data_IF_885465400722
#
_entry.id   IF_885465400722
#
_cell.length_a   1.000
_cell.length_b   1.000
_cell.length_c   1.000
_cell.angle_alpha   90.00
_cell.angle_beta   90.00
_cell.angle_gamma   90.00
#
_symmetry.space_group_name_H-M   'P 1'
#
loop_
_entity.id
_entity.type
_entity.pdbx_description
1 polymer ?
#
# COMPACT_ATOMS: atom_id res chain seq x y z
N UNK A 1 14.55 13.69 -20.17
CA UNK A 1 14.65 14.76 -19.03
C UNK A 1 15.82 14.15 -17.89
N UNK A 2 16.32 14.77 -17.25
CA UNK A 2 17.52 14.94 -16.15
C UNK A 2 17.36 15.83 -15.25
N UNK A 3 17.65 14.93 -14.61
CA UNK A 3 17.92 16.14 -12.73
C UNK A 3 16.59 17.02 -12.44
N UNK A 4 17.16 18.30 -12.15
CA UNK A 4 16.05 19.38 -11.87
C UNK A 4 14.40 19.54 -13.13
N UNK A 5 14.75 19.04 -14.27
CA UNK A 5 13.54 19.18 -15.27
C UNK A 5 12.99 17.94 -15.05
N UNK A 6 13.71 16.79 -14.54
CA UNK A 6 12.80 15.42 -14.44
C UNK A 6 12.18 15.39 -12.90
N UNK A 7 12.58 16.04 -12.01
CA UNK A 7 11.91 16.24 -10.55
C UNK A 7 10.74 17.25 -10.70
N UNK A 8 11.06 18.67 -11.65
CA UNK A 8 9.74 19.46 -11.78
C UNK A 8 8.87 18.42 -12.37
N UNK A 9 9.16 17.62 -13.29
CA UNK A 9 7.96 17.13 -14.23
C UNK A 9 6.70 15.87 -13.23
N UNK A 10 8.10 15.57 -12.78
CA UNK A 10 7.39 14.04 -11.66
C UNK A 10 6.54 15.21 -10.88
N UNK A 11 6.66 16.44 -10.00
CA UNK A 11 6.09 16.52 -9.22
C UNK A 11 4.85 17.22 -9.60
N UNK A 12 4.60 18.00 -10.81
CA UNK A 12 3.39 18.31 -11.79
C UNK A 12 2.48 17.07 -12.17
N UNK A 13 3.19 15.74 -12.87
CA UNK A 13 2.31 14.47 -12.45
C UNK A 13 1.60 14.15 -11.65
N UNK A 14 2.48 14.18 -10.50
CA UNK A 14 1.99 13.71 -9.17
C UNK A 14 0.98 14.37 -8.59
N UNK A 15 1.05 16.14 -8.78
CA UNK A 15 -0.13 16.86 -8.51
C UNK A 15 -1.63 16.28 -9.17
N UNK A 16 -0.83 16.62 -10.82
CA UNK A 16 -2.20 16.14 -11.43
C UNK A 16 -3.26 14.58 -10.74
N UNK A 17 -2.34 13.55 -10.74
CA UNK A 17 -2.91 12.42 -10.67
C UNK A 17 -3.74 12.44 -9.31
N UNK A 18 -3.08 13.31 -8.32
CA UNK A 18 -3.64 13.19 -7.05
C UNK A 18 -5.07 14.08 -6.98
N UNK A 19 -4.69 15.22 -7.65
CA UNK A 19 -6.29 15.85 -7.72
C UNK A 19 -7.50 15.11 -8.71
N UNK A 20 -6.63 14.41 -9.31
CA UNK A 20 -7.95 13.22 -9.95
C UNK A 20 -8.16 12.28 -9.30
N UNK A 21 -7.68 11.45 -8.13
CA UNK A 21 -8.20 10.82 -7.28
C UNK A 21 -9.32 11.49 -6.39
N UNK A 22 -8.25 12.46 -5.66
CA UNK A 22 -9.44 13.21 -4.62
C UNK A 22 -10.95 13.68 -5.23
N UNK A 23 -10.80 14.00 -6.57
CA UNK A 23 -11.98 13.99 -7.01
C UNK A 23 -12.83 12.69 -7.58
N UNK A 24 -12.74 11.83 -8.07
CA UNK A 24 -13.33 10.48 -8.17
C UNK A 24 -13.60 9.74 -7.30
N UNK A 25 -12.41 9.66 -6.04
CA UNK A 25 -12.83 8.81 -4.73
C UNK A 25 -14.10 9.60 -4.22
N UNK A 26 -14.13 11.08 -4.10
CA UNK A 26 -15.23 11.91 -3.25
C UNK A 26 -16.56 11.24 -4.21
N UNK A 27 -16.48 11.51 -5.59
CA UNK A 27 -17.60 11.50 -6.44
C UNK A 27 -18.45 10.77 -6.45
N UNK A 28 -18.49 9.55 -6.50
CA UNK A 28 -19.15 8.16 -6.27
C UNK A 28 -19.96 7.88 -5.19
N UNK A 29 -20.05 8.48 -4.31
CA UNK A 29 -20.37 8.55 -2.73
C UNK A 29 -20.00 6.82 -1.85
N UNK A 30 -20.07 6.23 -2.86
CA UNK A 30 -19.50 4.96 -2.92
C UNK A 30 -18.05 4.66 -2.70
N UNK A 31 -17.59 5.46 -1.27
CA UNK A 31 -15.65 5.44 -1.09
C UNK A 31 -15.46 3.83 -0.99
N UNK A 32 -15.27 3.65 -2.50
CA UNK A 32 -14.46 1.98 -2.17
C UNK A 32 -13.33 1.62 -1.31
N UNK A 33 -12.70 3.14 -1.25
CA UNK A 33 -11.68 2.62 0.27
C UNK A 33 -11.87 2.47 1.35
N UNK A 34 -13.03 2.68 1.73
CA UNK A 34 -13.89 2.19 2.59
C UNK A 34 -14.15 0.99 3.24
N UNK A 35 -14.12 -0.15 1.70
CA UNK A 35 -14.62 -1.26 1.88
C UNK A 35 -13.33 -2.27 1.06
N UNK A 36 -12.93 -3.06 2.20
CA UNK A 36 -12.02 -4.43 1.81
C UNK A 36 -10.71 -4.32 1.06
N UNK A 37 -9.86 -3.24 1.64
CA UNK A 37 -8.84 -2.99 1.13
C UNK A 37 -8.14 -2.70 2.47
N UNK A 38 -7.49 -4.44 2.88
CA UNK A 38 -6.41 -4.47 3.69
C UNK A 38 -5.37 -4.93 3.30
N UNK A 39 -3.65 -4.22 4.01
CA UNK A 39 -2.83 -4.16 3.80
C UNK A 39 -2.58 -5.66 3.72
N UNK A 40 -1.65 -6.79 3.08
CA UNK A 40 -1.34 -7.85 3.08
C UNK A 40 0.33 -7.36 4.04
N UNK A 41 0.82 -8.54 4.05
CA UNK A 41 1.58 -8.53 4.91
C UNK A 41 3.09 -7.53 4.16
N UNK A 42 3.20 -7.87 2.87
CA UNK A 42 4.15 -7.42 2.46
C UNK A 42 4.36 -5.93 2.13
N UNK A 43 2.62 -5.14 2.12
CA UNK A 43 2.25 -4.09 2.43
C UNK A 43 2.60 -3.37 3.76
N UNK A 44 2.75 -4.28 4.85
CA UNK A 44 2.40 -3.63 6.09
C UNK A 44 4.29 -3.19 6.17
N UNK A 45 4.89 -4.31 5.83
CA UNK A 45 6.80 -4.62 5.68
C UNK A 45 6.87 -2.92 4.66
N UNK A 46 6.70 -3.07 4.12
CA UNK A 46 6.80 -1.38 3.20
C UNK A 46 5.95 -0.18 4.21
N UNK A 47 4.94 -0.51 4.83
CA UNK A 47 4.45 0.51 5.67
C UNK A 47 5.57 0.81 7.07
N UNK A 48 5.80 -0.21 7.74
CA UNK A 48 6.71 -0.34 8.36
C UNK A 48 8.19 0.29 8.21
N UNK A 49 9.24 0.26 7.27
CA UNK A 49 9.88 0.77 6.69
C UNK A 49 9.74 2.21 6.67
N UNK A 50 8.69 2.81 5.95
CA UNK A 50 8.42 4.04 5.58
C UNK A 50 8.33 4.67 6.95
N UNK A 51 7.40 4.53 7.90
CA UNK A 51 7.41 4.75 9.40
C UNK A 51 8.80 5.15 10.12
N UNK A 52 9.58 3.92 9.64
CA UNK A 52 10.91 4.02 10.63
C UNK A 52 11.99 5.02 9.98
N UNK A 53 11.72 5.38 8.72
CA UNK A 53 12.69 6.06 8.24
C UNK A 53 12.10 8.04 8.27
N UNK A 54 11.43 7.78 8.62
CA UNK A 54 10.22 8.99 9.31
C UNK A 54 9.52 9.79 9.73
N UNK A 55 9.94 10.03 10.85
CA UNK A 55 9.18 10.40 12.02
C UNK A 55 8.28 10.97 11.88
N UNK A 56 7.63 11.71 11.40
CA UNK A 56 6.78 12.60 10.92
C UNK A 56 5.59 11.98 10.07
N UNK A 57 5.90 11.43 9.11
CA UNK A 57 5.35 10.28 8.60
C UNK A 57 4.92 9.24 9.78
N UNK A 58 5.42 8.56 10.07
CA UNK A 58 5.31 7.71 11.72
C UNK A 58 4.36 8.09 12.70
N UNK A 59 4.36 9.46 12.62
CA UNK A 59 3.30 10.48 14.33
C UNK A 59 2.02 10.01 13.17
N UNK A 60 1.59 10.87 12.12
CA UNK A 60 0.91 11.25 10.75
C UNK A 60 -0.36 9.44 10.98
N UNK A 61 0.76 7.93 11.05
CA UNK A 61 0.16 6.89 10.71
C UNK A 61 -0.25 6.95 12.33
N UNK A 62 0.01 6.49 13.11
CA UNK A 62 0.32 6.26 14.66
C UNK A 62 -1.29 7.33 15.05
N UNK A 63 -1.51 9.08 14.70
CA UNK A 63 -2.78 9.62 15.19
C UNK A 63 -3.59 9.25 13.85
N UNK A 64 -3.83 8.66 12.60
CA UNK A 64 -5.37 8.11 11.71
C UNK A 64 -5.39 6.71 12.67
N UNK A 65 -4.16 6.04 12.70
CA UNK A 65 -4.87 4.91 13.44
C UNK A 65 -5.69 5.05 15.01
N UNK A 66 -5.23 5.90 15.48
CA UNK A 66 -5.95 6.07 16.61
C UNK A 66 -7.48 6.68 16.38
N UNK A 67 -7.19 7.99 15.69
CA UNK A 67 -8.75 8.08 15.10
C UNK A 67 -9.79 6.68 14.70
N UNK A 68 -8.81 6.02 13.93
CA UNK A 68 -9.74 5.26 13.66
C UNK A 68 -10.28 3.73 14.67
N UNK A 69 -9.58 3.74 15.66
CA UNK A 69 -9.88 3.35 16.87
C UNK A 69 -10.93 3.82 17.92
N UNK A 70 -11.26 5.67 17.70
CA UNK A 70 -12.36 6.35 18.67
C UNK A 70 -13.49 5.38 16.87
N UNK A 71 -13.52 5.64 15.61
CA UNK A 71 -14.53 5.02 15.13
C UNK A 71 -15.32 3.49 15.14
N UNK A 72 -14.38 2.31 15.82
CA UNK A 72 -14.47 1.10 15.79
C UNK A 72 -14.59 0.71 17.49
N UNK A 73 -14.47 1.67 18.33
CA UNK A 73 -15.26 1.71 20.01
C UNK A 73 -16.11 2.54 19.63
N UNK A 74 -16.71 2.89 18.76
CA UNK A 74 -18.61 4.16 18.66
C UNK A 74 -19.37 2.35 18.24
N UNK A 75 -18.65 1.99 17.21
CA UNK A 75 -19.48 0.43 16.87
C UNK A 75 -19.24 -0.82 18.18
N UNK A 76 -18.15 -0.92 18.48
CA UNK A 76 -17.61 -1.70 19.98
C UNK A 76 -18.84 -1.43 20.99
N UNK A 77 -19.06 0.27 21.37
CA UNK A 77 -20.49 0.40 21.93
C UNK A 77 -21.59 -0.53 22.10
N UNK A 78 -21.94 0.07 20.81
CA UNK A 78 -23.16 -0.73 19.84
C UNK A 78 -23.52 -2.06 20.34
N UNK A 79 -22.46 -3.22 19.95
CA UNK A 79 -22.52 -4.49 19.90
C UNK A 79 -22.03 -4.61 21.93
N UNK A 80 -21.76 -4.08 22.44
CA UNK A 80 -21.36 -4.16 23.78
C UNK A 80 -22.90 -4.46 24.45
N UNK A 81 -23.95 -3.72 24.50
CA UNK A 81 -25.24 -2.89 24.63
C UNK A 81 -26.35 -4.08 23.42
N UNK A 82 -25.93 -4.45 22.49
CA UNK A 82 -27.11 -5.85 21.99
C UNK A 82 -26.36 -7.33 22.51
N UNK A 83 -25.24 -7.31 23.45
CA UNK A 83 -24.44 -8.31 23.65
C UNK A 83 -25.42 -8.61 25.07
N UNK A 84 -25.60 -7.30 25.90
CA UNK A 84 -26.20 -7.33 27.32
C UNK A 84 -27.71 -7.13 27.34
N UNK A 85 -28.17 -6.47 25.94
CA UNK A 85 -29.69 -6.77 26.04
C UNK A 85 -29.88 -8.58 25.27
N UNK A 86 -29.33 -9.03 24.79
CA UNK A 86 -29.09 -10.46 24.43
C UNK A 86 -29.13 -11.12 26.00
N UNK A 87 -28.42 -11.38 26.63
CA UNK A 87 -28.15 -11.76 27.92
C UNK A 87 -29.04 -11.36 28.98
N UNK A 88 -29.55 -10.66 28.76
CA UNK A 88 -31.15 -10.51 29.72
C UNK A 88 -32.23 -10.91 29.17
N UNK A 89 -32.31 -10.85 27.88
CA UNK A 89 -33.57 -11.77 26.91
C UNK A 89 -33.47 -13.32 26.92
N UNK A 90 -31.97 -13.81 26.70
CA UNK A 90 -32.20 -14.97 26.92
C UNK A 90 -31.98 -15.81 27.94
N UNK A 91 -33.15 -16.17 28.39
CA UNK A 91 -32.99 -17.10 29.39
C UNK A 91 -31.96 -18.08 29.55
N UNK A 92 -31.57 -19.06 29.97
CA UNK A 92 -30.74 -20.18 30.29
C UNK A 92 -30.39 -21.11 29.02
N UNK A 93 -30.67 -21.27 28.32
CA UNK A 93 -30.94 -21.95 26.86
C UNK A 93 -30.01 -21.70 25.84
N UNK A 94 -28.70 -20.61 26.05
CA UNK A 94 -27.81 -20.57 24.98
C UNK A 94 -26.42 -19.96 25.94
N UNK A 95 -26.34 -20.76 26.71
CA UNK A 95 -24.95 -19.54 27.73
C UNK A 95 -23.73 -19.52 27.25
N UNK A 96 -23.27 -20.77 26.67
CA UNK A 96 -22.29 -21.49 25.44
C UNK A 96 -22.15 -20.22 24.08
N UNK A 97 -23.13 -19.80 23.14
CA UNK A 97 -23.10 -18.99 22.60
C UNK A 97 -23.19 -17.45 22.58
N UNK A 98 -23.52 -17.37 24.09
CA UNK A 98 -23.51 -15.66 24.90
C UNK A 98 -21.70 -15.40 24.90
N UNK A 99 -21.11 -16.48 25.93
CA UNK A 99 -19.94 -16.67 26.33
C UNK A 99 -18.66 -16.53 24.83
N UNK A 100 -19.30 -16.88 23.68
CA UNK A 100 -18.58 -16.78 22.70
C UNK A 100 -18.73 -15.56 22.40
N UNK A 101 -19.90 -14.91 22.18
CA UNK A 101 -20.53 -13.41 22.08
C UNK A 101 -19.83 -12.49 22.81
N UNK A 102 -19.35 -12.86 23.83
CA UNK A 102 -18.76 -12.06 24.80
C UNK A 102 -17.62 -11.95 24.87
N UNK A 103 -16.72 -13.10 24.78
CA UNK A 103 -15.22 -13.71 24.20
C UNK A 103 -15.03 -12.24 22.77
N UNK A 104 -15.42 -12.33 22.04
CA UNK A 104 -15.41 -12.11 20.56
C UNK A 104 -15.59 -10.39 20.93
N UNK A 105 -16.17 -9.60 21.46
CA UNK A 105 -16.48 -8.32 22.04
C UNK A 105 -15.16 -8.07 23.00
N UNK A 106 -14.93 -8.95 23.40
CA UNK A 106 -13.01 -8.61 24.44
C UNK A 106 -12.61 -8.31 23.60
N UNK A 107 -12.00 -9.86 22.44
CA UNK A 107 -11.21 -9.36 21.45
C UNK A 107 -11.12 -7.76 20.60
N UNK A 108 -12.53 -7.64 20.14
CA UNK A 108 -12.71 -6.48 19.35
C UNK A 108 -11.94 -5.46 20.45
N UNK A 109 -12.37 -5.45 22.00
CA UNK A 109 -12.04 -4.26 23.04
C UNK A 109 -10.79 -3.77 22.92
N UNK A 110 -9.90 -5.33 23.18
CA UNK A 110 -8.09 -5.66 22.97
C UNK A 110 -7.39 -5.12 21.85
N UNK A 111 -7.96 -5.32 20.55
CA UNK A 111 -8.16 -4.74 19.30
C UNK A 111 -7.83 -2.96 19.57
N UNK A 112 -9.26 -2.55 19.90
CA UNK A 112 -9.35 -1.13 20.11
C UNK A 112 -8.17 -0.30 21.04
N UNK A 113 -8.09 -1.18 22.26
CA UNK A 113 -7.24 -0.35 23.28
C UNK A 113 -5.35 -0.73 22.36
N UNK A 114 -5.12 -1.63 21.85
CA UNK A 114 -3.60 -1.83 21.22
C UNK A 114 -3.88 -0.66 20.09
N UNK A 115 -4.71 -0.60 19.20
CA UNK A 115 -4.98 0.50 18.11
C UNK A 115 -4.68 1.91 18.55
N UNK A 116 -5.11 2.15 19.48
CA UNK A 116 -4.97 3.53 20.44
C UNK A 116 -3.55 3.45 20.86
N UNK A 117 -2.35 2.27 21.36
CA UNK A 117 -1.31 2.47 21.95
C UNK A 117 -0.13 2.94 21.34
N UNK A 118 1.03 2.90 21.98
CA UNK A 118 2.49 3.53 21.68
C UNK A 118 2.76 2.11 20.70
N UNK A 119 2.17 1.29 20.57
CA UNK A 119 2.91 -0.16 20.37
C UNK A 119 4.19 -0.25 19.55
N UNK A 120 5.08 -0.71 19.37
CA UNK A 120 6.49 -0.72 18.65
C UNK A 120 6.02 -0.67 17.33
N UNK A 121 7.06 0.10 16.42
CA UNK A 121 7.04 -0.39 15.00
C UNK A 121 7.18 -1.67 14.83
N UNK A 122 6.99 -2.54 14.45
CA UNK A 122 7.91 -3.68 14.41
C UNK A 122 6.52 -4.38 13.05
N UNK A 123 7.07 -5.64 12.50
CA UNK A 123 6.31 -6.79 11.43
C UNK A 123 5.33 -7.09 12.74
N UNK A 124 5.37 -7.83 13.47
CA UNK A 124 4.55 -8.79 14.78
C UNK A 124 3.72 -7.87 15.52
N UNK A 125 4.11 -6.68 15.35
CA UNK A 125 2.84 -5.46 15.92
C UNK A 125 2.02 -5.36 14.85
N UNK A 126 2.51 -5.05 13.86
CA UNK A 126 1.47 -4.57 12.75
C UNK A 126 0.22 -5.90 12.04
N UNK A 127 1.67 -7.11 12.31
CA UNK A 127 0.77 -8.19 11.85
C UNK A 127 -0.90 -8.17 12.22
N UNK A 128 -1.22 -7.82 13.48
CA UNK A 128 -1.79 -7.54 14.26
C UNK A 128 -3.35 -6.54 13.63
N UNK A 129 -3.09 -5.64 12.51
CA UNK A 129 -3.69 -5.22 11.51
C UNK A 129 -4.47 -6.07 10.64
N UNK A 130 -3.71 -6.77 10.40
CA UNK A 130 -4.29 -8.07 9.14
C UNK A 130 -5.63 -9.30 10.43
N UNK A 131 -5.64 -8.90 11.56
CA UNK A 131 -6.20 -9.63 12.29
C UNK A 131 -7.54 -9.22 12.59
N UNK A 132 -7.50 -7.98 12.40
CA UNK A 132 -9.10 -7.59 12.61
C UNK A 132 -10.24 -7.34 11.79
N UNK A 133 -10.36 -8.08 10.46
CA UNK A 133 -11.16 -8.79 9.78
C UNK A 133 -11.49 -9.94 10.44
N UNK A 134 -10.87 -10.52 10.52
CA UNK A 134 -11.34 -11.77 11.54
C UNK A 134 -11.89 -11.74 13.04
N UNK A 135 -11.37 -10.85 13.67
CA UNK A 135 -11.97 -10.06 14.90
C UNK A 135 -13.76 -10.24 14.49
N UNK A 136 -13.80 -8.86 13.65
CA UNK A 136 -14.96 -8.33 13.17
C UNK A 136 -15.98 -9.77 13.01
N UNK A 137 -15.40 -10.48 11.68
CA UNK A 137 -16.25 -11.44 11.40
C UNK A 137 -16.43 -12.12 12.04
N UNK A 138 -16.02 -12.76 13.59
CA UNK A 138 -15.94 -13.61 14.42
C UNK A 138 -17.39 -13.20 15.64
N UNK A 139 -16.75 -11.60 15.95
CA UNK A 139 -17.98 -11.17 16.59
C UNK A 139 -19.51 -11.07 15.63
N UNK A 140 -19.56 -10.40 14.54
CA UNK A 140 -20.50 -10.75 13.84
C UNK A 140 -21.16 -12.08 13.21
N UNK A 141 -20.29 -13.33 12.80
CA UNK A 141 -20.69 -14.46 13.30
C UNK A 141 -20.88 -15.11 14.14
N UNK A 142 -20.86 -14.61 15.42
CA UNK A 142 -21.16 -15.30 16.91
C UNK A 142 -23.20 -14.48 17.22
N UNK A 143 -23.29 -13.14 16.71
CA UNK A 143 -24.18 -12.46 17.22
C UNK A 143 -25.09 -13.22 16.18
N UNK A 144 -24.68 -13.23 15.03
CA UNK A 144 -25.89 -14.31 13.67
C UNK A 144 -26.53 -15.23 14.25
N UNK A 145 -25.44 -15.95 15.42
CA UNK A 145 -26.63 -16.72 16.21
C UNK A 145 -28.15 -17.17 16.60
N UNK A 146 -28.26 -15.72 17.50
CA UNK A 146 -29.11 -14.61 17.76
C UNK A 146 -30.02 -14.43 16.75
N UNK A 147 -31.03 -14.76 17.11
CA UNK A 147 -32.68 -14.03 16.17
C UNK A 147 -32.53 -12.92 16.59
N UNK A 148 -32.42 -12.01 15.36
CA UNK A 148 -32.55 -10.74 15.63
C UNK A 148 -31.41 -9.63 16.10
N UNK A 149 -30.20 -10.55 15.98
CA UNK A 149 -28.79 -9.89 16.74
C UNK A 149 -28.58 -8.90 15.73
N UNK A 150 -27.98 -9.68 14.74
CA UNK A 150 -27.73 -8.56 13.62
C UNK A 150 -29.41 -6.92 12.92
N UNK A 151 -30.30 -7.10 13.36
CA UNK A 151 -30.96 -6.47 13.17
C UNK A 151 -31.09 -5.70 13.99
N UNK A 152 -30.82 -5.47 15.52
CA UNK A 152 -30.82 -5.10 16.67
C UNK A 152 -29.25 -3.90 16.55
N UNK A 153 -28.45 -4.95 16.08
CA UNK A 153 -27.06 -4.09 16.16
C UNK A 153 -27.45 -3.04 14.66
N UNK A 154 -27.70 -3.90 13.64
CA UNK A 154 -28.09 -2.54 12.79
C UNK A 154 -29.33 -1.29 13.27
N UNK A 155 -30.31 -1.59 13.95
CA UNK A 155 -31.07 -0.58 14.51
C UNK A 155 -30.21 0.37 15.43
N UNK A 156 -29.55 0.38 16.67
CA UNK A 156 -29.06 0.56 17.27
C UNK A 156 -27.95 1.43 17.00
N UNK A 157 -27.12 1.27 16.34
CA UNK A 157 -25.73 1.86 15.29
C UNK A 157 -25.64 3.05 15.04
N UNK A 158 -27.57 2.95 14.56
CA UNK A 158 -27.84 4.28 14.10
C UNK A 158 -27.47 4.76 12.69
N UNK A 159 -26.79 6.36 12.55
CA UNK A 159 -26.14 6.71 11.26
C UNK A 159 -25.31 6.81 11.35
N UNK A 160 -24.24 6.88 12.33
CA UNK A 160 -22.68 6.75 12.59
C UNK A 160 -21.31 5.49 12.71
N UNK A 161 -22.39 4.19 12.99
CA UNK A 161 -21.97 3.16 12.90
C UNK A 161 -20.90 2.69 11.68
N UNK A 162 -20.42 1.71 11.28
CA UNK A 162 -19.71 0.54 10.58
C UNK A 162 -20.46 -0.29 9.51
N UNK A 163 -21.56 -0.57 10.58
CA UNK A 163 -22.33 -1.91 10.14
C UNK A 163 -23.55 -1.56 8.90
N UNK A 164 -23.75 -0.35 8.78
CA UNK A 164 -24.60 -0.19 7.53
C UNK A 164 -24.09 0.61 6.27
N UNK A 165 -24.74 -0.32 5.31
CA UNK A 165 -24.46 0.46 3.73
C UNK A 165 -25.69 0.13 2.77
N UNK A 166 -25.39 0.72 2.02
CA UNK A 166 -27.20 0.94 1.54
C UNK A 166 -27.30 -0.70 1.21
N UNK A 167 -28.84 -0.48 1.21
CA UNK A 167 -29.13 -1.90 1.01
C UNK A 167 -29.10 -3.22 1.10
N UNK A 168 -27.74 -2.95 2.41
CA UNK A 168 -27.25 -4.55 2.51
C UNK A 168 -27.27 -4.39 4.30
N UNK A 169 -27.85 -5.53 4.60
CA UNK A 169 -27.89 -5.79 6.28
C UNK A 169 -26.72 -5.67 7.04
N UNK A 170 -25.63 -5.79 6.80
CA UNK A 170 -24.03 -5.43 6.94
C UNK A 170 -22.91 -5.02 6.02
N UNK A 171 -22.37 -4.18 6.32
CA UNK A 171 -21.62 -3.70 5.94
C UNK A 171 -20.22 -4.12 6.06
N UNK A 172 -19.23 -4.18 4.73
CA UNK A 172 -18.07 -5.06 4.55
C UNK A 172 -17.53 -4.48 5.77
N UNK A 173 -15.95 -5.14 6.30
CA UNK A 173 -15.06 -4.23 7.39
C UNK A 173 -14.50 -2.86 7.05
N UNK A 174 -14.78 -1.70 7.54
CA UNK A 174 -13.52 -0.51 7.05
C UNK A 174 -12.49 -0.68 6.99
N UNK A 175 -11.93 0.12 6.02
CA UNK A 175 -10.38 -0.09 5.90
C UNK A 175 -9.59 0.83 7.12
N UNK A 176 -8.59 0.06 7.72
CA UNK A 176 -8.09 0.55 9.13
C UNK A 176 -7.09 1.59 8.61
N UNK A 177 -7.09 2.05 7.61
CA UNK A 177 -5.70 3.16 6.97
C UNK A 177 -6.78 4.27 6.17
N UNK A 178 -7.99 4.42 6.05
CA UNK A 178 -9.04 5.42 5.85
C UNK A 178 -9.84 6.15 6.82
N UNK A 179 -9.38 7.34 6.74
CA UNK A 179 -10.38 8.51 7.62
C UNK A 179 -10.92 9.24 6.35
N UNK A 180 -12.47 9.80 6.93
CA UNK A 180 -13.38 10.44 6.56
C UNK A 180 -12.96 11.95 5.83
N UNK A 181 -12.20 12.65 6.42
CA UNK A 181 -12.03 13.76 6.48
C UNK A 181 -10.48 13.59 5.70
N UNK A 182 -9.52 12.86 6.19
CA UNK A 182 -8.26 13.08 5.43
C UNK A 182 -8.04 11.82 4.42
N UNK A 183 -8.48 10.94 4.20
CA UNK A 183 -8.44 9.78 3.48
C UNK A 183 -7.14 8.93 3.70
N UNK A 184 -6.47 8.61 3.07
CA UNK A 184 -5.90 7.67 3.34
C UNK A 184 -4.25 7.84 3.86
N UNK A 185 -4.58 7.01 4.86
CA UNK A 185 -3.17 7.62 5.98
C UNK A 185 -1.47 7.18 5.53
N UNK A 186 -1.76 6.20 5.13
CA UNK A 186 -0.39 5.44 4.76
C UNK A 186 0.42 6.27 2.96
N UNK A 187 -0.92 7.14 2.52
CA UNK A 187 -0.17 8.40 1.60
C UNK A 187 0.87 7.69 0.65
N UNK A 188 2.37 8.00 0.41
CA UNK A 188 3.16 7.16 -0.19
C UNK A 188 3.62 5.72 -0.68
N UNK A 189 3.44 5.26 0.79
CA UNK A 189 3.04 4.00 1.45
C UNK A 189 1.99 3.10 1.02
N UNK A 190 1.18 3.70 0.40
CA UNK A 190 0.21 2.61 0.39
C UNK A 190 -0.11 1.38 -0.19
N UNK A 191 -0.72 0.27 -0.18
CA UNK A 191 -0.62 -0.83 -1.04
C UNK A 191 -0.85 -0.77 -2.35
N UNK A 192 0.37 -1.66 -2.74
CA UNK A 192 0.03 -2.23 -4.36
C UNK A 192 -1.45 -2.45 -5.07
N UNK A 193 -1.97 -2.69 -4.30
CA UNK A 193 -3.49 -3.28 -4.64
C UNK A 193 -4.44 -2.30 -4.07
N UNK A 194 -4.35 -1.18 -3.76
CA UNK A 194 -5.61 -0.51 -3.22
C UNK A 194 -6.76 -0.39 -3.82
N UNK A 195 -7.87 -0.36 -3.18
CA UNK A 195 -8.94 -0.67 -4.15
C UNK A 195 -9.64 0.68 -4.57
N UNK A 196 -9.12 1.43 -4.30
CA UNK A 196 -8.79 2.94 -5.17
C UNK A 196 -8.68 2.74 -6.84
N UNK A 197 -8.02 2.03 -7.20
CA UNK A 197 -7.18 1.80 -8.38
C UNK A 197 -7.97 1.13 -9.11
N UNK A 198 -8.88 0.06 -8.38
CA UNK A 198 -10.17 -1.09 -8.85
C UNK A 198 -11.43 -0.43 -8.58
N UNK A 199 -11.06 1.03 -8.40
CA UNK A 199 -13.01 1.42 -8.44
C UNK A 199 -13.79 1.44 -9.84
N UNK A 200 -14.20 0.75 -9.36
CA UNK A 200 -15.10 0.17 -11.01
C UNK A 200 -16.97 1.07 -10.61
N UNK A 201 -16.60 2.37 -9.88
CA UNK A 201 -17.65 3.16 -9.38
C UNK A 201 -17.86 3.94 -10.61
N UNK A 202 -18.72 4.88 -10.68
CA UNK A 202 -18.84 5.87 -11.89
C UNK A 202 -18.69 7.24 -10.81
N UNK A 203 -17.67 8.19 -11.15
CA UNK A 203 -16.77 7.99 -12.40
C UNK A 203 -15.74 6.60 -11.98
N UNK A 204 -15.82 6.03 -13.04
CA UNK A 204 -14.42 5.27 -12.82
C UNK A 204 -13.16 5.51 -12.99
N UNK A 205 -12.10 5.32 -11.93
CA UNK A 205 -10.83 5.97 -11.52
C UNK A 205 -9.90 6.44 -12.40
N UNK A 206 -9.48 4.70 -13.36
CA UNK A 206 -8.67 5.03 -14.64
C UNK A 206 -9.14 5.19 -15.81
N UNK A 207 -10.03 5.22 -15.58
CA UNK A 207 -10.92 6.05 -17.19
C UNK A 207 -10.49 7.74 -17.14
N UNK A 208 -11.13 7.95 -16.04
CA UNK A 208 -11.00 9.63 -15.66
C UNK A 208 -8.72 10.25 -15.23
N UNK A 209 -8.66 8.97 -14.59
CA UNK A 209 -6.76 9.21 -15.46
C UNK A 209 -6.51 9.17 -16.57
N UNK A 210 -6.71 8.04 -17.35
CA UNK A 210 -6.88 8.07 -18.45
C UNK A 210 -6.89 9.44 -19.73
N UNK A 211 -8.21 9.91 -19.58
CA UNK A 211 -8.93 10.82 -20.02
C UNK A 211 -7.69 12.03 -19.74
N UNK A 212 -7.48 12.35 -18.30
CA UNK A 212 -6.42 13.63 -17.68
C UNK A 212 -5.23 13.38 -17.95
N UNK A 213 -4.67 12.25 -17.88
CA UNK A 213 -2.96 11.87 -18.33
C UNK A 213 -2.38 11.57 -19.79
N UNK A 214 -1.00 12.15 -20.29
CA UNK A 214 -0.43 11.36 -21.02
C UNK A 214 0.06 10.00 -20.58
N UNK A 215 0.34 8.57 -21.41
CA UNK A 215 1.11 7.64 -20.72
C UNK A 215 2.37 8.16 -20.05
N UNK A 216 2.82 9.25 -20.78
CA UNK A 216 4.43 9.56 -19.71
C UNK A 216 4.04 10.54 -18.02
N UNK A 217 3.23 10.91 -18.44
CA UNK A 217 2.49 11.90 -17.41
C UNK A 217 2.41 9.90 -16.37
N UNK A 218 1.43 9.32 -17.02
CA UNK A 218 0.87 8.63 -15.73
C UNK A 218 2.02 7.87 -15.07
N UNK A 219 3.54 7.57 -15.79
CA UNK A 219 4.28 6.65 -15.40
C UNK A 219 5.10 7.54 -14.74
N UNK A 220 5.67 9.07 -14.89
CA UNK A 220 6.12 10.16 -13.81
C UNK A 220 5.27 10.72 -12.40
N UNK A 221 3.61 10.49 -12.83
CA UNK A 221 3.25 10.27 -11.48
C UNK A 221 3.12 8.75 -10.42
N UNK A 222 3.84 7.98 -11.26
CA UNK A 222 4.49 6.77 -10.39
C UNK A 222 5.76 6.79 -9.35
N UNK A 223 6.61 8.09 -9.44
CA UNK A 223 7.73 8.54 -9.41
C UNK A 223 7.90 8.70 -8.33
N UNK A 224 8.85 9.09 -7.64
CA UNK A 224 8.86 9.84 -5.99
C UNK A 224 9.81 10.77 -6.05
N UNK A 225 10.24 12.02 -6.01
CA UNK A 225 11.70 12.81 -5.68
C UNK A 225 12.04 12.37 -4.19
N UNK A 226 13.48 11.95 -4.42
CA UNK A 226 13.98 11.78 -3.43
C UNK A 226 15.20 11.80 -3.06
N UNK A 227 16.36 12.45 -1.98
CA UNK A 227 17.94 12.66 -2.30
C UNK A 227 18.23 10.96 -1.88
N UNK A 228 19.59 11.37 -2.57
CA UNK A 228 20.06 9.82 -2.52
C UNK A 228 20.56 9.73 -1.13
N UNK A 229 20.33 10.56 -0.14
CA UNK A 229 20.88 10.00 1.51
C UNK A 229 19.70 8.85 1.63
N UNK A 230 18.19 9.63 1.29
CA UNK A 230 16.90 9.05 1.76
C UNK A 230 17.19 7.40 0.93
N UNK A 231 17.60 7.30 -0.44
CA UNK A 231 17.72 6.06 -0.80
C UNK A 231 18.69 4.86 -0.05
N UNK A 232 19.95 5.80 0.06
CA UNK A 232 20.88 4.94 0.77
C UNK A 232 20.40 4.58 1.83
N UNK A 233 19.77 5.53 3.19
CA UNK A 233 18.92 5.26 4.43
C UNK A 233 18.24 3.81 4.39
N UNK A 234 17.26 3.99 2.96
CA UNK A 234 16.08 2.66 2.79
C UNK A 234 16.83 1.56 3.12
N UNK A 235 17.64 2.01 1.98
CA UNK A 235 18.61 0.38 1.33
C UNK A 235 19.45 -0.28 2.65
N UNK A 236 19.81 0.51 3.77
CA UNK A 236 20.53 0.31 5.34
C UNK A 236 19.33 -0.34 6.13
N UNK A 237 18.14 0.40 6.09
CA UNK A 237 17.42 -0.09 7.29
C UNK A 237 16.91 -1.41 6.38
N UNK A 238 16.23 -1.81 5.21
CA UNK A 238 15.92 -3.00 4.35
C UNK A 238 16.64 -4.01 5.20
N UNK A 239 18.49 -3.78 4.72
CA UNK A 239 19.12 -5.16 4.83
C UNK A 239 19.25 -5.16 6.84
N UNK A 240 19.04 -4.03 7.62
CA UNK A 240 18.46 -4.62 8.97
C UNK A 240 17.62 -4.90 9.33
N UNK A 241 16.47 -5.03 8.65
CA UNK A 241 15.38 -5.52 9.06
C UNK A 241 15.41 -6.95 8.36
N UNK A 242 15.48 -7.15 7.32
CA UNK A 242 15.91 -8.95 7.04
C UNK A 242 15.75 -9.25 5.55
N UNK A 243 15.91 -9.63 4.90
CA UNK A 243 15.97 -10.17 3.25
C UNK A 243 14.43 -10.08 3.14
N UNK A 244 13.28 -9.83 3.71
CA UNK A 244 12.10 -9.63 2.95
C UNK A 244 11.44 -8.57 3.09
N UNK A 245 12.32 -7.12 3.56
CA UNK A 245 12.34 -6.04 3.74
C UNK A 245 12.69 -5.51 2.13
N UNK A 246 13.86 -6.65 1.54
CA UNK A 246 14.40 -5.58 0.83
C UNK A 246 13.52 -5.70 -0.72
N UNK A 247 13.20 -4.35 -1.49
CA UNK A 247 12.38 -3.92 -2.34
C UNK A 247 13.32 -3.69 -3.16
N UNK A 248 12.95 -4.23 -4.73
CA UNK A 248 13.99 -3.81 -6.28
C UNK A 248 13.76 -2.44 -6.17
N UNK A 249 14.70 -1.24 -6.56
CA UNK A 249 14.72 0.36 -6.54
C UNK A 249 14.92 0.35 -8.04
N UNK A 250 14.04 1.07 -8.28
CA UNK A 250 14.33 1.83 -9.56
C UNK A 250 15.00 3.79 -9.17
N UNK A 251 16.20 4.18 -9.84
CA UNK A 251 16.54 4.82 -9.58
C UNK A 251 16.23 6.22 -10.64
N UNK A 252 16.19 7.02 -11.17
CA UNK A 252 16.17 7.84 -12.46
C UNK A 252 16.47 9.22 -11.68
N UNK A 253 17.29 9.58 -12.75
CA UNK A 253 18.55 11.03 -13.19
C UNK A 253 19.51 10.41 -11.98
N UNK A 254 20.27 9.31 -11.87
CA UNK A 254 21.13 9.43 -10.95
C UNK A 254 22.44 9.74 -11.48
N UNK A 255 23.79 10.23 -11.48
CA UNK A 255 24.80 10.74 -11.55
C UNK A 255 25.55 9.22 -11.90
N UNK A 256 26.99 9.20 -12.29
CA UNK A 256 27.65 8.08 -12.26
C UNK A 256 28.73 7.92 -10.82
N UNK A 257 28.85 9.26 -10.36
CA UNK A 257 29.02 9.59 -9.13
C UNK A 257 28.10 8.66 -7.80
N UNK A 258 26.96 9.23 -8.16
CA UNK A 258 25.69 8.45 -7.11
C UNK A 258 25.46 7.01 -7.50
N UNK A 259 25.86 6.34 -8.63
CA UNK A 259 26.08 4.68 -8.88
C UNK A 259 26.56 4.27 -8.20
N UNK A 260 28.24 4.81 -8.49
CA UNK A 260 29.14 4.81 -7.53
C UNK A 260 28.62 4.15 -5.70
N UNK A 261 28.33 5.45 -5.73
CA UNK A 261 27.94 5.54 -3.88
C UNK A 261 27.06 4.25 -3.59
N UNK A 262 25.88 3.85 -4.42
CA UNK A 262 24.94 2.98 -4.36
C UNK A 262 25.55 1.80 -4.33
N UNK A 263 26.43 1.47 -5.11
CA UNK A 263 26.99 0.11 -5.33
C UNK A 263 28.08 -0.13 -4.08
N UNK A 264 28.89 0.91 -3.59
CA UNK A 264 29.59 1.07 -2.84
C UNK A 264 28.63 0.56 -1.24
N UNK A 265 27.73 1.30 -1.34
CA UNK A 265 26.58 0.80 0.01
C UNK A 265 25.95 -0.28 -0.03
N UNK A 266 25.64 -0.76 -1.27
CA UNK A 266 25.35 -2.56 -1.47
C UNK A 266 26.45 -3.23 -0.50
N UNK A 267 27.25 -3.26 -1.03
CA UNK A 267 28.42 -4.15 -0.90
C UNK A 267 28.69 -4.05 0.86
N UNK A 268 29.14 -2.42 1.51
CA UNK A 268 29.24 -2.41 2.51
C UNK A 268 27.72 -3.18 3.83
N UNK A 269 26.86 -3.27 2.84
CA UNK A 269 25.20 -3.86 3.56
C UNK A 269 25.75 -5.51 3.73
N UNK A 270 26.96 -5.72 3.21
CA UNK A 270 27.42 -6.96 2.95
C UNK A 270 27.06 -7.98 1.87
N UNK A 271 26.80 -7.35 0.68
CA UNK A 271 26.63 -7.72 -0.92
C UNK A 271 27.64 -8.19 -1.29
N UNK A 272 27.46 -9.18 -2.02
CA UNK A 272 29.30 -9.10 -3.30
C UNK A 272 27.82 -8.37 -4.53
N UNK A 273 28.65 -7.11 -4.83
CA UNK A 273 27.87 -6.48 -5.76
C UNK A 273 28.19 -6.86 -7.43
N UNK A 274 27.28 -6.89 -7.63
CA UNK A 274 27.47 -6.85 -9.71
C UNK A 274 26.60 -5.49 -10.38
N UNK A 275 27.77 -5.09 -11.04
CA UNK A 275 27.79 -3.06 -11.66
C UNK A 275 27.45 -3.73 -12.96
N UNK A 276 26.33 -3.86 -13.59
CA UNK A 276 26.10 -4.19 -14.80
C UNK A 276 25.87 -3.16 -15.91
N UNK A 277 26.82 -2.51 -16.54
CA UNK A 277 26.53 -0.91 -18.11
C UNK A 277 26.13 -1.53 -19.10
N UNK A 278 24.48 -1.32 -18.88
CA UNK A 278 23.87 -1.45 -20.25
C UNK A 278 24.52 -0.32 -21.69
N UNK A 279 24.99 -1.06 -22.91
CA UNK A 279 25.62 0.28 -23.38
C UNK A 279 24.62 0.48 -24.87
N UNK A 280 22.95 0.26 -24.61
CA UNK A 280 22.09 0.75 -25.60
C UNK A 280 20.78 0.98 -24.47
N UNK A 281 20.63 1.81 -24.22
CA UNK A 281 18.70 2.08 -24.32
C UNK A 281 18.05 1.03 -25.02
N UNK A 282 17.67 -0.33 -24.84
CA UNK A 282 16.59 -1.32 -25.01
C UNK A 282 15.35 -1.33 -24.52
N UNK A 283 14.53 -1.42 -25.24
CA UNK A 283 13.26 -2.36 -23.92
C UNK A 283 13.95 -3.68 -23.79
N UNK A 284 13.26 -3.74 -22.65
CA UNK A 284 13.62 -5.25 -22.12
C UNK A 284 12.47 -5.57 -21.69
N UNK A 285 11.78 -7.05 -22.28
CA UNK A 285 10.63 -7.31 -21.65
C UNK A 285 10.61 -7.86 -20.15
N UNK A 286 9.36 -7.82 -19.40
CA UNK A 286 9.24 -8.17 -18.08
C UNK A 286 10.06 -9.64 -18.05
N UNK A 287 9.88 -10.59 -19.20
CA UNK A 287 10.34 -11.85 -19.03
C UNK A 287 11.77 -12.23 -19.14
N UNK A 288 13.10 -11.25 -19.52
CA UNK A 288 13.99 -11.08 -20.05
C UNK A 288 14.82 -10.82 -18.27
N UNK A 289 13.61 -9.76 -17.39
CA UNK A 289 14.03 -8.83 -16.20
C UNK A 289 13.86 -9.98 -15.34
N UNK A 290 12.79 -11.13 -15.04
CA UNK A 290 12.07 -11.82 -14.37
C UNK A 290 13.34 -13.05 -14.50
N UNK A 291 13.91 -13.77 -15.70
CA UNK A 291 14.72 -14.04 -15.57
C UNK A 291 16.12 -13.93 -15.19
N UNK A 292 16.59 -12.92 -14.94
CA UNK A 292 17.94 -12.11 -14.94
C UNK A 292 17.48 -12.58 -13.36
N UNK A 293 16.64 -11.69 -12.68
CA UNK A 293 16.47 -11.65 -11.58
C UNK A 293 16.54 -12.76 -10.78
N UNK A 294 15.74 -13.76 -11.18
CA UNK A 294 15.61 -15.22 -10.86
C UNK A 294 17.51 -15.58 -10.87
N UNK A 295 17.88 -15.69 -11.78
CA UNK A 295 19.45 -15.83 -11.49
C UNK A 295 20.76 -15.11 -10.91
N UNK A 296 20.25 -14.60 -10.32
CA UNK A 296 21.18 -13.49 -8.84
C UNK A 296 21.31 -14.62 -8.25
N UNK A 297 22.39 -14.95 -7.40
CA UNK A 297 22.80 -15.62 -5.92
C UNK A 297 22.44 -15.23 -5.26
N UNK A 298 22.06 -16.06 -4.01
CA UNK A 298 21.90 -15.24 -2.59
C UNK A 298 23.17 -14.36 -2.18
N UNK A 299 22.92 -13.26 -1.56
CA UNK A 299 23.79 -12.62 -1.05
C UNK A 299 24.39 -11.46 -2.12
N UNK A 300 23.80 -12.07 -3.56
CA UNK A 300 24.51 -11.18 -4.95
C UNK A 300 23.68 -9.87 -4.65
N UNK A 301 23.93 -8.49 -4.77
CA UNK A 301 23.38 -7.64 -5.27
C UNK A 301 23.56 -7.31 -6.78
N UNK A 302 22.50 -6.94 -7.58
CA UNK A 302 22.78 -6.23 -8.88
C UNK A 302 22.23 -4.91 -8.83
N UNK A 303 23.35 -4.61 -9.53
CA UNK A 303 22.78 -2.47 -9.96
C UNK A 303 23.22 -2.84 -10.95
N UNK A 304 21.71 -2.22 -12.46
CA UNK A 304 22.07 -1.94 -13.86
C UNK A 304 22.04 -0.82 -13.75
N UNK A 305 22.94 -0.43 -14.38
CA UNK A 305 23.31 1.03 -15.09
C UNK A 305 22.69 1.31 -16.59
N UNK A 306 21.56 1.57 -16.81
CA UNK A 306 21.25 2.38 -18.21
C UNK A 306 21.78 4.12 -18.78
N UNK A 307 21.94 4.11 -19.57
CA UNK A 307 22.43 5.63 -19.87
C UNK A 307 21.14 6.48 -20.32
N UNK A 308 19.84 5.68 -20.53
CA UNK A 308 18.81 6.32 -20.75
C UNK A 308 17.69 5.30 -20.81
N UNK A 309 16.75 5.81 -20.27
CA UNK A 309 14.95 4.42 -20.57
C UNK A 309 14.00 5.41 -21.02
N UNK A 310 13.31 5.09 -21.94
CA UNK A 310 11.38 5.58 -21.86
C UNK A 310 10.42 4.81 -21.10
N UNK A 311 9.25 6.11 -20.82
CA UNK A 311 8.19 5.07 -19.97
C UNK A 311 7.69 3.49 -20.34
N UNK A 312 7.86 3.38 -21.27
CA UNK A 312 7.73 1.83 -21.85
C UNK A 312 8.44 0.85 -21.12
N UNK A 313 9.79 1.40 -21.12
CA UNK A 313 10.78 0.11 -20.32
C UNK A 313 10.70 0.05 -18.79
N UNK A 314 10.29 1.44 -18.38
CA UNK A 314 9.67 1.70 -17.10
C UNK A 314 8.27 0.42 -16.87
N UNK A 315 7.82 0.29 -17.75
CA UNK A 315 6.58 -0.28 -17.27
C UNK A 315 6.35 -1.41 -17.74
N UNK A 316 7.13 -2.46 -18.30
CA UNK A 316 7.89 -3.75 -18.63
C UNK A 316 8.56 -4.01 -17.61
N UNK A 317 9.56 -3.83 -16.70
CA UNK A 317 9.97 -3.74 -15.64
C UNK A 317 9.34 -3.80 -14.49
N UNK A 318 8.32 -3.04 -14.73
CA UNK A 318 7.41 -2.75 -13.57
C UNK A 318 6.64 -3.97 -13.26
N UNK A 319 5.88 -4.15 -14.44
CA UNK A 319 5.12 -6.17 -14.35
C UNK A 319 6.19 -7.07 -13.95
N UNK A 320 7.61 -7.05 -13.99
CA UNK A 320 8.21 -7.83 -14.00
C UNK A 320 8.57 -8.07 -12.27
N UNK A 321 8.77 -6.82 -12.20
CA UNK A 321 9.24 -6.67 -10.34
C UNK A 321 7.79 -6.95 -9.70
N UNK A 322 6.80 -6.41 -10.25
CA UNK A 322 5.46 -6.77 -9.65
C UNK A 322 4.90 -8.01 -9.31
N UNK A 323 5.64 -8.93 -10.44
CA UNK A 323 5.41 -10.31 -10.30
C UNK A 323 6.20 -11.05 -9.21
N UNK A 324 7.41 -10.91 -9.25
CA UNK A 324 8.54 -11.46 -8.45
C UNK A 324 8.35 -10.72 -6.76
N UNK A 325 7.64 -9.59 -6.98
CA UNK A 325 6.56 -9.05 -5.77
C UNK A 325 5.66 -10.13 -5.06
N UNK A 326 4.90 -10.47 -6.17
CA UNK A 326 3.53 -11.74 -5.92
C UNK A 326 4.04 -12.71 -5.71
N UNK A 327 5.10 -13.44 -5.93
CA UNK A 327 5.79 -14.55 -4.84
C UNK A 327 6.45 -14.69 -3.66
N UNK A 328 6.51 -12.98 -3.19
CA UNK A 328 7.32 -13.11 -2.02
C UNK A 328 9.03 -13.04 -2.17
N UNK A 329 9.66 -12.92 -3.60
CA UNK A 329 10.92 -13.04 -3.80
C UNK A 329 11.40 -11.90 -3.32
N UNK A 330 12.51 -11.70 -3.38
CA UNK A 330 13.19 -10.37 -2.23
C UNK A 330 14.54 -10.09 -3.04
N UNK A 331 14.91 -9.80 -4.45
CA UNK A 331 16.43 -9.85 -4.93
C UNK A 331 16.68 -8.42 -4.48
N UNK A 332 18.00 -8.46 -4.05
CA UNK A 332 18.97 -7.27 -3.65
C UNK A 332 18.86 -6.55 -5.57
N UNK A 333 17.91 -5.92 -6.22
CA UNK A 333 17.93 -5.44 -7.48
C UNK A 333 17.98 -3.86 -7.09
N UNK A 334 19.00 -3.33 -8.08
CA UNK A 334 19.04 -2.08 -8.13
C UNK A 334 18.87 -1.20 -10.01
N UNK A 335 18.29 -0.79 -10.02
CA UNK A 335 18.35 -0.33 -11.60
C UNK A 335 18.24 1.49 -11.51
N UNK A 336 19.50 2.06 -11.93
CA UNK A 336 19.61 3.58 -12.10
C UNK A 336 19.78 3.31 -13.79
N UNK A 337 19.27 4.99 -14.11
CA UNK A 337 18.91 5.70 -15.18
C UNK A 337 20.09 6.63 -15.02
N UNK A 338 20.39 7.69 -15.58
CA UNK A 338 21.09 9.08 -16.17
C UNK A 338 19.67 9.65 -16.87
N UNK A 339 19.20 9.03 -18.11
CA UNK A 339 18.15 9.60 -18.23
C UNK A 339 16.97 9.25 -18.05
N UNK A 340 15.79 9.76 -18.11
CA UNK A 340 14.70 9.54 -18.81
C UNK A 340 14.21 10.34 -20.02
N UNK A 341 13.97 9.33 -21.29
CA UNK A 341 13.36 9.70 -22.61
C UNK A 341 12.04 9.76 -22.78
N UNK A 342 11.36 10.57 -23.38
CA UNK A 342 9.61 10.84 -23.94
C UNK A 342 9.39 9.32 -24.43
N UNK A 343 8.32 8.74 -24.09
CA UNK A 343 8.29 7.13 -25.03
C UNK A 343 7.50 7.68 -26.68
N UNK A 344 8.15 7.05 -26.99
CA UNK A 344 7.94 7.40 -28.64
C UNK A 344 6.05 6.91 -28.98
N UNK A 345 5.54 5.99 -28.24
CA UNK A 345 3.78 5.51 -28.68
C UNK A 345 3.76 4.62 -27.05
N UNK A 346 2.70 5.33 -26.53
CA UNK A 346 2.43 4.56 -25.31
C UNK A 346 1.80 3.36 -25.40
N UNK A 347 3.05 2.26 -24.41
CA UNK A 347 2.58 1.20 -23.80
C UNK A 347 1.27 0.42 -24.78
N UNK A 348 0.96 -0.49 -25.10
CA UNK A 348 0.29 -1.48 -25.72
C UNK A 348 -1.36 -1.57 -24.31
N UNK A 349 -0.45 -1.36 -23.32
CA UNK A 349 -1.56 -1.74 -22.04
C UNK A 349 -1.88 -0.48 -21.39
N UNK A 350 -1.47 0.39 -22.41
CA UNK A 350 -2.23 1.90 -21.73
C UNK A 350 -3.49 1.81 -22.53
N UNK A 351 -4.70 1.14 -22.60
CA UNK A 351 -5.97 0.66 -23.03
C UNK A 351 -7.27 0.87 -21.89
N UNK A 352 -8.08 0.49 -22.59
CA UNK A 352 -9.36 0.63 -22.06
C UNK A 352 -9.82 -0.48 -20.78
N UNK A 353 -8.38 -1.95 -20.84
CA UNK A 353 -8.71 -2.23 -20.17
C UNK A 353 -7.54 -2.88 -19.10
N UNK A 354 -7.04 -1.51 -18.81
CA UNK A 354 -5.97 -1.87 -18.23
C UNK A 354 -6.47 -1.48 -16.58
N UNK A 355 -5.65 -3.49 -16.59
CA UNK A 355 -6.06 -3.96 -15.15
C UNK A 355 -4.87 -3.84 -14.24
N UNK A 356 -3.71 -3.41 -14.83
CA UNK A 356 -2.55 -3.62 -13.96
C UNK A 356 -2.16 -2.26 -14.00
N UNK A 357 -2.06 -1.45 -12.49
CA UNK A 357 -0.70 -0.43 -12.34
C UNK A 357 0.04 -0.94 -11.71
N UNK A 358 1.18 -1.39 -12.21
CA UNK A 358 2.36 -1.94 -12.09
C UNK A 358 3.62 -1.11 -11.05
N UNK A 359 2.73 0.18 -11.69
CA UNK A 359 4.20 0.73 -10.90
C UNK A 359 3.69 1.99 -9.83
N UNK A 360 2.85 1.68 -9.52
CA UNK A 360 2.33 2.12 -8.31
C UNK A 360 2.44 1.83 -6.88
N UNK A 361 2.93 0.40 -7.34
CA UNK A 361 3.60 -0.56 -5.78
C UNK A 361 4.91 -0.42 -6.00
N UNK A 362 5.74 0.06 -6.74
CA UNK A 362 7.37 0.30 -6.48
C UNK A 362 7.93 1.30 -6.19
N UNK A 363 9.09 0.90 -5.67
CA UNK A 363 10.32 1.98 -5.44
C UNK A 363 10.91 2.31 -6.48
N UNK A 364 10.06 3.84 -7.08
CA UNK A 364 10.66 4.32 -8.53
C UNK A 364 11.06 5.69 -7.99
N UNK A 365 12.42 6.36 -8.04
CA UNK A 365 12.88 7.66 -7.89
C UNK A 365 13.22 8.61 -8.61
N UNK A 366 13.20 9.98 -8.04
CA UNK A 366 13.89 10.47 -9.17
C UNK A 366 14.80 11.27 -8.16
N UNK A 367 15.89 11.19 -8.59
CA UNK A 367 16.79 11.73 -8.05
C UNK A 367 17.15 13.54 -7.43
N UNK A 368 16.28 14.27 -6.33
CA UNK A 368 16.19 15.49 -6.35
C UNK A 368 17.70 16.27 -5.66
N UNK A 369 18.27 16.91 -6.17
CA UNK A 369 19.60 17.19 -5.59
C UNK A 369 19.53 18.08 -4.77
#
# INVERSE_FOLDING_TARGET
MTGHELVSKVRDARQRRDAIVLRVCGACESKCCKQMTMMGTQDLRRLVREMMLDEEFERHVREGLREVADELEADLLVLREVTELLGASVGTGRPEDLAELRHSVEEWGEFVHWLRSDFPISQEEMLRIVRFPAVRSNALNALSRFSGGLGALVTLSGSRASFRFHGRRIAPPPCLFYLDASGCICDHAKPAKCANFFCTGVPNLLEELRKSLGFDDFVLANVTPVTIERIISMMELERNLGPEYVEPKIVLGASEEMIDRIARRMGQCGETVRVRRIERGGLRSAAEVEAELNAIPPGTGLLEVFPSLDGNTLYEMALALDRIRLRDDHPSYVMAATELKTTPASHPLWDDQMMAQPLGVLDIFAIDA
#
